data_IF_950688481852
#
_entry.id   IF_950688481852
#
_cell.length_a   1.000
_cell.length_b   1.000
_cell.length_c   1.000
_cell.angle_alpha   90.00
_cell.angle_beta   90.00
_cell.angle_gamma   90.00
#
_symmetry.space_group_name_H-M   'P 1'
#
loop_
_entity.id
_entity.type
_entity.pdbx_description
1 polymer ?
#
# COMPACT_ATOMS: atom_id res chain seq x y z
N UNK A 1 9.39 12.06 16.57
CA UNK A 1 8.37 12.03 16.13
C UNK A 1 7.40 11.20 16.21
N UNK A 2 6.16 10.94 16.40
CA UNK A 2 5.73 9.36 16.03
C UNK A 2 4.54 10.23 15.31
N UNK A 3 5.10 10.26 14.10
CA UNK A 3 3.71 10.47 13.20
C UNK A 3 3.65 9.15 12.77
N UNK A 4 1.69 8.91 12.66
CA UNK A 4 0.57 7.85 12.87
C UNK A 4 0.88 7.94 11.14
N UNK A 5 0.94 7.52 10.16
CA UNK A 5 0.96 7.18 8.47
C UNK A 5 -0.20 6.62 8.30
N UNK A 6 -1.24 7.25 7.64
CA UNK A 6 -2.40 6.67 6.88
C UNK A 6 -2.12 6.38 5.78
N UNK A 7 -2.21 5.38 4.64
CA UNK A 7 -2.50 5.28 3.06
C UNK A 7 -3.99 4.72 2.80
N UNK A 8 -4.70 5.20 1.89
CA UNK A 8 -5.49 5.01 1.27
C UNK A 8 -5.62 4.17 -0.36
N UNK A 9 -5.45 3.12 -0.63
CA UNK A 9 -5.42 2.49 -1.87
C UNK A 9 -4.15 1.45 -1.63
N UNK A 10 -5.40 -0.01 -1.55
CA UNK A 10 -4.12 -1.11 -1.53
C UNK A 10 -3.49 -1.46 -2.72
N UNK A 11 -3.22 -0.59 -3.83
CA UNK A 11 -2.86 -0.99 -5.15
C UNK A 11 -1.44 -1.47 -4.95
N UNK A 12 -0.09 -1.43 -6.08
CA UNK A 12 1.16 -2.09 -6.02
C UNK A 12 1.87 -0.81 -4.92
N UNK A 13 1.43 0.93 -5.84
CA UNK A 13 1.91 1.80 -5.25
C UNK A 13 1.52 2.02 -3.25
N UNK A 14 0.59 1.84 -3.25
CA UNK A 14 0.22 1.97 -1.82
C UNK A 14 0.69 0.72 -0.98
N UNK A 15 0.78 -0.75 -1.35
CA UNK A 15 1.04 -1.77 -0.60
C UNK A 15 2.86 -1.24 -0.49
N UNK A 16 3.75 -0.37 -1.94
CA UNK A 16 5.16 -0.72 -1.59
C UNK A 16 5.66 0.69 -0.91
N UNK A 17 4.73 1.71 -0.61
CA UNK A 17 4.62 2.66 0.47
C UNK A 17 4.62 2.06 1.85
N UNK A 18 3.45 1.56 1.88
CA UNK A 18 3.32 0.50 3.05
C UNK A 18 4.65 -0.03 3.71
N UNK A 19 5.11 -0.79 3.13
CA UNK A 19 6.23 -1.61 3.58
C UNK A 19 7.29 -0.83 3.51
N UNK A 20 7.32 0.64 2.87
CA UNK A 20 8.95 1.52 3.33
C UNK A 20 8.74 2.23 4.63
N UNK A 21 7.59 2.44 5.08
CA UNK A 21 7.33 2.87 6.24
C UNK A 21 6.94 2.53 7.07
N UNK A 22 6.43 0.98 7.03
CA UNK A 22 6.47 -0.35 7.91
C UNK A 22 8.13 -0.36 8.22
N UNK A 23 9.24 -0.65 7.40
CA UNK A 23 10.49 -0.35 7.40
C UNK A 23 10.97 0.79 8.09
N UNK A 24 10.81 1.83 8.04
CA UNK A 24 11.07 3.02 8.76
C UNK A 24 10.73 3.12 10.59
N UNK A 25 10.10 1.34 10.70
CA UNK A 25 9.42 1.39 12.15
C UNK A 25 8.19 2.73 12.10
N UNK A 26 7.60 3.28 11.43
CA UNK A 26 6.27 3.76 11.31
C UNK A 26 5.17 2.80 11.67
N UNK A 27 4.11 3.39 12.19
CA UNK A 27 3.17 2.48 12.62
C UNK A 27 2.19 2.83 11.37
N UNK A 28 1.37 2.32 10.43
CA UNK A 28 0.84 2.52 9.14
C UNK A 28 -0.42 1.95 9.42
N UNK A 29 -1.25 2.36 8.81
CA UNK A 29 -3.20 2.18 8.70
C UNK A 29 -3.31 2.43 7.69
N UNK A 30 -3.53 1.05 6.73
CA UNK A 30 -3.66 1.19 5.57
C UNK A 30 -5.56 0.59 4.77
N UNK A 31 -5.96 1.50 4.35
CA UNK A 31 -7.47 0.85 3.97
C UNK A 31 -7.76 0.96 2.45
N UNK A 32 -8.36 -0.32 2.32
CA UNK A 32 -8.70 -0.53 1.04
C UNK A 32 -9.68 -0.68 0.57
N UNK A 33 -10.62 -0.30 -0.72
CA UNK A 33 -12.26 -0.38 -1.15
C UNK A 33 -12.47 -1.85 -0.57
N UNK A 34 -11.62 -2.36 -1.73
CA UNK A 34 -11.38 -3.65 -1.71
C UNK A 34 -10.45 -4.42 -1.50
N UNK A 35 -10.30 -6.36 -1.53
CA UNK A 35 -9.76 -6.63 -0.79
C UNK A 35 -8.16 -6.49 -1.56
N UNK A 36 -6.84 -6.13 -1.03
CA UNK A 36 -5.76 -5.39 -1.98
C UNK A 36 -5.07 -6.37 -3.02
N UNK A 37 -5.56 -7.55 -3.33
CA UNK A 37 -5.19 -8.29 -4.12
C UNK A 37 -6.25 -8.06 -4.84
N UNK A 38 -7.08 -7.34 -5.36
CA UNK A 38 -8.18 -7.37 -6.75
C UNK A 38 -8.04 -5.59 -6.93
N UNK A 39 -7.12 -5.21 -6.46
CA UNK A 39 -6.68 -3.66 -7.01
C UNK A 39 -6.90 -4.10 -8.76
N UNK A 40 -6.43 -2.98 -9.37
CA UNK A 40 -6.70 -2.18 -10.61
C UNK A 40 -5.10 -3.15 -11.44
N UNK A 41 -4.09 -2.98 -10.30
CA UNK A 41 -3.06 -3.17 -10.73
C UNK A 41 -2.69 -4.64 -11.10
N UNK A 42 -3.36 -5.65 -10.78
CA UNK A 42 -3.64 -7.06 -11.12
C UNK A 42 -3.94 -6.84 -12.27
N UNK A 43 -4.46 -6.05 -13.13
CA UNK A 43 -4.95 -6.41 -14.70
C UNK A 43 -3.63 -5.65 -15.46
N UNK A 44 -2.08 -5.44 -14.98
CA UNK A 44 -0.97 -5.81 -16.21
C UNK A 44 -0.85 -6.83 -16.53
N UNK A 45 -0.55 -7.10 -17.85
CA UNK A 45 -0.98 -8.02 -18.62
C UNK A 45 0.56 -8.00 -19.56
N UNK A 46 1.70 -6.90 -19.90
CA UNK A 46 2.98 -6.26 -20.51
C UNK A 46 4.17 -7.47 -19.76
N UNK A 47 3.81 -6.92 -18.73
CA UNK A 47 5.55 -7.29 -17.64
C UNK A 47 5.51 -6.49 -16.18
N UNK A 48 6.57 -6.02 -15.75
CA UNK A 48 6.86 -5.34 -14.61
C UNK A 48 8.20 -4.50 -15.39
#
# INVERSE_FOLDING_TARGET
>A
MSGKVIIVGGGLAGLMATIKAAEAGTKVDLFSLVPVKRSHSVCAQGGI
#
